data_IF_137665262368
#
_entry.id   IF_137665262368
#
_cell.length_a   1.000
_cell.length_b   1.000
_cell.length_c   1.000
_cell.angle_alpha   90.00
_cell.angle_beta   90.00
_cell.angle_gamma   90.00
#
_symmetry.space_group_name_H-M   'P 1'
#
loop_
_entity.id
_entity.type
_entity.pdbx_description
1 polymer ?
#
# COMPACT_ATOMS: atom_id res chain seq x y z
N UNK A 1 60.16 -21.67 51.48
CA UNK A 1 59.47 -20.48 52.08
C UNK A 1 58.27 -20.34 51.87
N UNK A 2 57.41 -20.94 52.60
CA UNK A 2 56.79 -20.64 53.68
C UNK A 2 55.59 -19.93 53.54
N UNK A 3 54.45 -19.61 54.13
CA UNK A 3 53.53 -19.27 54.61
C UNK A 3 52.40 -18.11 53.72
N UNK A 4 51.14 -18.34 53.59
CA UNK A 4 49.95 -18.50 54.08
C UNK A 4 49.83 -16.76 54.66
N UNK A 5 48.49 -16.26 54.44
CA UNK A 5 48.48 -14.62 54.99
C UNK A 5 47.00 -14.50 54.82
N UNK A 6 46.01 -14.76 55.14
CA UNK A 6 44.92 -14.48 55.22
C UNK A 6 44.55 -12.98 55.46
N UNK A 7 43.81 -11.89 56.18
CA UNK A 7 43.48 -10.59 56.25
C UNK A 7 42.34 -10.10 56.03
N UNK A 8 41.21 -10.57 56.72
CA UNK A 8 40.19 -10.01 56.84
C UNK A 8 40.66 -8.47 58.23
N UNK A 9 39.98 -7.07 57.30
CA UNK A 9 39.63 -6.16 58.43
C UNK A 9 38.11 -5.89 58.56
N UNK A 10 37.90 -6.00 59.58
CA UNK A 10 36.37 -5.49 59.49
C UNK A 10 36.80 -3.75 60.55
N UNK A 11 35.74 -2.85 59.72
CA UNK A 11 35.37 -2.14 60.74
C UNK A 11 34.27 -1.59 61.23
N UNK A 12 33.37 -2.10 61.90
CA UNK A 12 32.09 -1.47 62.18
C UNK A 12 32.31 -0.21 62.81
N UNK A 13 31.10 0.93 61.93
CA UNK A 13 31.26 2.39 62.44
C UNK A 13 30.15 3.38 61.80
N UNK A 14 29.07 2.97 62.64
CA UNK A 14 27.93 4.83 62.76
C UNK A 14 27.37 4.69 61.48
N UNK A 15 25.54 4.29 62.23
CA UNK A 15 24.30 4.77 61.35
C UNK A 15 24.49 6.50 61.89
N UNK A 16 24.24 7.13 61.05
CA UNK A 16 23.37 8.21 60.58
C UNK A 16 22.37 8.62 60.17
N UNK A 17 21.06 8.51 60.24
CA UNK A 17 20.54 8.97 59.00
C UNK A 17 19.80 10.12 59.61
N UNK A 18 19.91 11.23 58.20
CA UNK A 18 18.56 12.27 57.80
C UNK A 18 18.50 12.27 56.52
N UNK A 19 17.41 11.89 55.81
CA UNK A 19 17.05 12.82 54.66
C UNK A 19 17.54 12.34 53.66
N UNK A 20 16.53 11.89 52.58
CA UNK A 20 16.18 12.30 51.07
C UNK A 20 16.21 11.64 50.25
N UNK A 21 15.28 11.20 49.65
CA UNK A 21 15.06 10.97 47.92
C UNK A 21 15.21 9.46 47.70
N UNK A 22 14.07 8.73 48.07
CA UNK A 22 14.01 7.44 46.95
C UNK A 22 13.86 7.62 45.65
N UNK A 23 15.38 7.31 44.70
CA UNK A 23 15.01 7.53 43.83
C UNK A 23 14.37 6.25 43.20
N UNK A 24 13.53 5.51 42.68
CA UNK A 24 13.12 4.46 42.37
C UNK A 24 12.99 4.69 40.60
N UNK A 25 14.32 3.98 40.55
CA UNK A 25 14.40 3.74 39.11
C UNK A 25 12.93 3.10 38.58
N UNK A 26 11.88 3.97 38.05
CA UNK A 26 10.92 3.08 37.56
C UNK A 26 11.49 3.08 36.02
N UNK A 27 12.00 1.28 36.17
CA UNK A 27 11.90 0.69 34.43
C UNK A 27 11.07 0.80 33.86
N UNK A 28 10.91 1.65 32.77
CA UNK A 28 9.55 1.69 32.11
C UNK A 28 9.24 0.22 30.87
N UNK A 29 8.97 -0.54 31.54
CA UNK A 29 8.84 -2.04 30.58
C UNK A 29 8.43 -1.42 29.31
N UNK A 30 8.94 -1.21 27.87
CA UNK A 30 8.23 -1.36 26.75
C UNK A 30 7.21 -1.73 26.93
N UNK A 31 5.96 -1.24 26.62
CA UNK A 31 4.94 -2.53 26.11
C UNK A 31 4.63 -3.70 25.54
N UNK A 32 5.27 -4.71 25.96
CA UNK A 32 5.14 -6.05 25.36
C UNK A 32 3.90 -6.25 24.05
N UNK A 33 4.56 -6.67 23.18
CA UNK A 33 3.88 -6.34 21.96
C UNK A 33 2.64 -7.19 21.76
N UNK A 34 1.44 -7.04 21.57
CA UNK A 34 0.20 -7.83 22.12
C UNK A 34 -0.06 -8.97 21.39
N UNK A 35 0.32 -10.00 21.25
CA UNK A 35 0.17 -11.19 20.76
C UNK A 35 -1.05 -11.51 20.54
N UNK A 36 -1.40 -11.37 19.01
CA UNK A 36 -2.61 -11.58 18.97
C UNK A 36 -2.68 -13.40 18.36
N UNK A 37 -3.95 -13.76 19.80
CA UNK A 37 -4.25 -14.99 19.99
C UNK A 37 -4.55 -16.02 19.04
N UNK A 38 -5.10 -14.96 17.42
CA UNK A 38 -4.96 -15.40 16.46
C UNK A 38 -4.48 -15.49 15.16
N UNK A 39 -4.10 -17.11 14.78
CA UNK A 39 -3.16 -16.86 13.63
C UNK A 39 -3.60 -15.94 12.07
N UNK A 40 -3.04 -15.08 11.52
CA UNK A 40 -3.60 -14.46 10.65
C UNK A 40 -3.60 -15.54 9.48
N UNK A 41 -5.30 -14.78 8.72
CA UNK A 41 -5.52 -15.40 7.61
C UNK A 41 -4.44 -15.72 6.56
N UNK A 42 -3.95 -16.45 5.74
CA UNK A 42 -3.47 -16.41 4.53
C UNK A 42 -4.02 -16.50 3.23
N UNK A 43 -3.26 -15.76 2.19
CA UNK A 43 -4.13 -16.61 1.20
C UNK A 43 -3.74 -17.95 0.42
N UNK A 44 -4.51 -18.71 -0.24
CA UNK A 44 -4.63 -19.88 -0.73
C UNK A 44 -3.38 -20.10 -2.17
N UNK A 45 -3.09 -20.97 -2.40
CA UNK A 45 -2.45 -21.46 -3.86
C UNK A 45 -3.70 -20.93 -4.98
N UNK A 46 -3.02 -20.16 -5.95
CA UNK A 46 -3.77 -19.99 -7.24
C UNK A 46 -3.78 -20.96 -8.23
N UNK A 47 -4.27 -20.68 -9.75
CA UNK A 47 -4.66 -21.88 -10.91
C UNK A 47 -6.03 -21.50 -11.29
N UNK A 48 -6.90 -20.64 -10.80
CA UNK A 48 -8.14 -20.52 -11.31
C UNK A 48 -8.41 -19.66 -12.51
N UNK A 49 -9.02 -19.79 -12.98
CA UNK A 49 -9.83 -19.04 -13.96
C UNK A 49 -10.71 -18.10 -13.95
N UNK A 50 -10.72 -17.14 -13.62
CA UNK A 50 -11.54 -15.78 -13.42
C UNK A 50 -12.34 -15.15 -14.94
N UNK A 51 -13.52 -14.75 -14.38
CA UNK A 51 -14.13 -13.68 -15.97
C UNK A 51 -14.35 -12.36 -14.63
N UNK A 52 -14.61 -10.81 -15.56
CA UNK A 52 -14.92 -10.03 -15.13
C UNK A 52 -14.77 -8.84 -16.09
N UNK A 53 -16.43 -8.18 -15.74
CA UNK A 53 -16.67 -7.74 -16.53
C UNK A 53 -15.69 -5.90 -16.90
N UNK A 54 -15.16 -5.35 -17.37
CA UNK A 54 -14.58 -3.69 -16.71
C UNK A 54 -15.66 -2.95 -17.69
N UNK A 55 -15.85 -1.60 -17.13
CA UNK A 55 -15.91 -0.58 -18.29
C UNK A 55 -15.32 0.82 -17.99
N UNK A 56 -14.94 1.70 -19.14
CA UNK A 56 -14.24 3.01 -19.30
C UNK A 56 -15.26 3.89 -19.35
N UNK A 57 -15.42 4.66 -18.39
CA UNK A 57 -16.33 5.83 -18.63
C UNK A 57 -15.89 7.29 -18.36
N UNK A 58 -16.67 7.97 -19.23
CA UNK A 58 -16.43 9.41 -18.85
C UNK A 58 -17.09 10.08 -17.36
N UNK A 59 -16.84 10.38 -16.53
CA UNK A 59 -17.27 10.94 -15.73
C UNK A 59 -18.22 12.28 -15.39
N UNK A 60 -19.02 12.67 -14.88
CA UNK A 60 -19.84 14.21 -14.67
C UNK A 60 -19.06 15.21 -14.69
N UNK A 61 -18.13 14.97 -14.12
CA UNK A 61 -16.91 16.27 -13.91
C UNK A 61 -15.99 16.49 -15.01
N UNK A 62 -15.67 15.41 -15.92
CA UNK A 62 -14.96 15.20 -17.12
C UNK A 62 -14.01 14.41 -16.86
N UNK A 63 -13.51 13.87 -15.81
CA UNK A 63 -12.83 12.75 -15.89
C UNK A 63 -13.21 11.41 -16.35
N UNK A 64 -11.90 10.36 -16.20
CA UNK A 64 -12.23 9.22 -16.83
C UNK A 64 -12.09 8.15 -15.70
N UNK A 65 -12.74 7.31 -15.67
CA UNK A 65 -12.82 6.31 -14.88
C UNK A 65 -12.91 4.24 -15.02
N UNK A 66 -12.13 3.91 -14.75
CA UNK A 66 -12.95 2.58 -14.70
C UNK A 66 -13.64 1.87 -13.56
N UNK A 67 -14.72 0.68 -13.89
CA UNK A 67 -16.05 0.36 -13.26
C UNK A 67 -15.94 -1.25 -13.41
N UNK A 68 -16.17 -1.87 -12.31
CA UNK A 68 -16.90 -3.31 -12.59
C UNK A 68 -18.39 -3.47 -13.10
N UNK A 69 -19.27 -2.20 -13.02
CA UNK A 69 -20.77 -2.28 -13.30
C UNK A 69 -20.82 -0.67 -14.28
N UNK A 70 -21.49 -0.60 -15.49
CA UNK A 70 -21.78 0.81 -15.87
C UNK A 70 -22.19 1.47 -15.09
N UNK A 71 -22.32 2.84 -15.48
CA UNK A 71 -22.45 3.76 -14.45
C UNK A 71 -21.74 3.85 -12.81
N UNK A 72 -21.05 3.20 -12.88
CA UNK A 72 -19.76 2.89 -11.21
C UNK A 72 -18.28 3.21 -11.31
N UNK A 73 -17.98 4.12 -12.39
CA UNK A 73 -16.27 3.94 -12.54
C UNK A 73 -16.39 4.72 -11.39
N UNK A 74 -15.31 4.18 -11.20
CA UNK A 74 -14.48 5.27 -9.83
C UNK A 74 -12.62 5.54 -10.31
N UNK A 75 -12.42 6.62 -9.14
CA UNK A 75 -11.07 6.89 -9.64
C UNK A 75 -10.01 7.13 -7.68
N UNK A 76 -9.72 5.66 -7.69
CA UNK A 76 -9.12 4.98 -9.14
C UNK A 76 -9.69 3.75 -8.92
N UNK A 77 -9.61 2.76 -10.05
CA UNK A 77 -9.99 1.70 -10.71
C UNK A 77 -10.42 0.55 -9.78
N UNK A 78 -11.35 -0.04 -9.64
CA UNK A 78 -11.27 -0.76 -8.65
C UNK A 78 -10.72 -1.90 -8.53
N UNK A 79 -10.20 -2.71 -7.03
CA UNK A 79 -9.22 -3.16 -7.02
C UNK A 79 -9.41 -4.70 -7.85
N UNK A 80 -7.93 -5.06 -8.67
CA UNK A 80 -8.28 -6.32 -8.72
C UNK A 80 -7.29 -7.31 -8.09
N UNK A 81 -7.79 -8.72 -7.52
CA UNK A 81 -7.18 -9.30 -6.41
C UNK A 81 -7.15 -10.35 -7.13
N UNK A 82 -5.85 -10.93 -7.70
CA UNK A 82 -5.58 -12.11 -7.75
C UNK A 82 -4.40 -13.74 -6.69
N UNK A 83 -4.48 -14.56 -6.92
CA UNK A 83 -3.23 -15.47 -6.68
C UNK A 83 -2.48 -15.68 -7.39
N UNK A 84 -1.18 -16.21 -7.55
CA UNK A 84 -0.51 -16.63 -8.58
C UNK A 84 -1.04 -18.11 -8.98
N UNK A 85 -0.55 -18.44 -10.33
CA UNK A 85 -1.17 -19.11 -10.96
C UNK A 85 -3.06 -19.31 -11.82
N UNK A 86 -3.36 -17.86 -11.14
CA UNK A 86 -4.63 -17.55 -11.57
C UNK A 86 -4.28 -17.33 -13.11
N UNK A 87 -5.61 -16.82 -13.98
CA UNK A 87 -6.00 -16.67 -15.07
C UNK A 87 -7.12 -15.55 -15.27
N UNK A 88 -6.69 -14.30 -15.76
CA UNK A 88 -7.93 -13.23 -15.70
C UNK A 88 -8.37 -12.71 -16.81
N UNK A 89 -9.80 -13.11 -17.50
CA UNK A 89 -10.18 -12.81 -18.62
C UNK A 89 -11.44 -11.51 -17.99
N UNK A 90 -10.91 -10.59 -18.69
CA UNK A 90 -11.47 -8.94 -18.66
C UNK A 90 -12.46 -8.38 -19.96
N UNK A 91 -13.71 -8.69 -19.89
CA UNK A 91 -14.57 -8.23 -20.64
C UNK A 91 -14.46 -6.86 -20.44
N UNK A 92 -13.85 -6.43 -21.96
CA UNK A 92 -13.68 -4.53 -21.44
C UNK A 92 -14.58 -3.84 -22.26
N UNK A 93 -15.46 -2.94 -21.83
CA UNK A 93 -16.11 -2.52 -23.14
C UNK A 93 -15.91 -0.73 -22.71
N UNK A 94 -15.58 0.26 -23.83
CA UNK A 94 -15.08 1.79 -23.61
C UNK A 94 -16.49 1.89 -23.98
N UNK A 95 -17.13 2.78 -23.05
CA UNK A 95 -18.20 3.45 -23.35
C UNK A 95 -18.18 4.78 -23.38
N UNK A 96 -16.72 5.41 -23.99
CA UNK A 96 -16.15 6.84 -24.13
C UNK A 96 -16.72 7.17 -25.61
N UNK A 97 -16.43 8.28 -26.18
CA UNK A 97 -16.67 8.60 -27.29
C UNK A 97 -15.14 8.67 -28.22
N UNK A 98 -14.20 8.42 -27.04
CA UNK A 98 -12.61 7.98 -28.02
C UNK A 98 -12.15 7.03 -27.40
N UNK A 99 -10.99 6.27 -28.64
CA UNK A 99 -10.30 5.44 -28.12
C UNK A 99 -9.60 5.30 -26.65
N UNK A 100 -9.74 3.93 -26.32
CA UNK A 100 -9.39 3.98 -24.72
C UNK A 100 -8.77 2.39 -24.59
N UNK A 101 -7.71 2.25 -23.63
CA UNK A 101 -7.68 0.50 -23.18
C UNK A 101 -7.06 0.13 -22.26
N UNK A 102 -6.58 -1.07 -22.07
CA UNK A 102 -6.36 -1.66 -20.55
C UNK A 102 -4.95 -1.67 -20.73
N UNK A 103 -3.80 -1.13 -20.16
CA UNK A 103 -2.94 -2.11 -19.81
C UNK A 103 -2.17 -2.39 -18.52
N UNK A 104 -1.65 -3.26 -18.02
CA UNK A 104 -1.14 -3.98 -16.61
C UNK A 104 0.21 -3.85 -16.61
N UNK A 105 0.94 -3.68 -15.50
CA UNK A 105 2.14 -3.83 -14.85
C UNK A 105 2.42 -4.96 -14.51
N UNK A 106 3.56 -5.81 -14.06
CA UNK A 106 3.99 -7.37 -13.63
C UNK A 106 3.14 -8.20 -14.28
N UNK A 107 1.86 -8.28 -14.82
CA UNK A 107 1.07 -9.59 -15.06
C UNK A 107 2.12 -10.32 -16.40
N UNK A 108 1.58 -11.69 -16.73
CA UNK A 108 1.75 -12.35 -17.60
C UNK A 108 0.80 -11.51 -18.76
N UNK A 109 1.40 -10.97 -20.32
CA UNK A 109 0.08 -11.47 -20.98
C UNK A 109 0.75 -11.43 -22.15
N UNK A 110 -0.46 -11.44 -23.34
CA UNK A 110 0.63 -11.54 -24.75
C UNK A 110 0.13 -10.33 -25.27
N UNK A 111 0.70 -9.62 -26.65
CA UNK A 111 0.79 -8.35 -26.86
C UNK A 111 -0.46 -8.08 -27.86
N UNK A 112 -1.43 -9.24 -27.68
CA UNK A 112 -2.83 -8.39 -27.91
C UNK A 112 -3.77 -8.34 -26.84
N UNK A 113 -3.59 -8.26 -25.68
CA UNK A 113 -3.51 -8.08 -24.40
C UNK A 113 -2.99 -6.40 -23.84
N UNK A 114 -2.03 -6.10 -24.82
CA UNK A 114 -0.83 -5.18 -23.90
C UNK A 114 -1.51 -3.55 -23.58
N UNK A 115 -2.89 -3.47 -24.83
CA UNK A 115 -3.57 -1.85 -24.41
C UNK A 115 -2.84 -1.14 -25.14
N UNK A 116 -1.92 -1.08 -26.41
CA UNK A 116 -1.54 -0.09 -27.26
C UNK A 116 -1.78 0.00 -28.54
N UNK A 117 -1.67 1.02 -29.48
CA UNK A 117 -2.35 1.18 -30.52
C UNK A 117 -0.82 0.61 -31.56
N UNK A 118 0.61 0.55 -30.94
CA UNK A 118 0.93 -0.01 -31.78
C UNK A 118 0.98 -1.51 -32.10
N UNK A 119 0.23 -2.67 -31.08
CA UNK A 119 -0.01 -3.57 -31.40
C UNK A 119 -2.10 -3.88 -31.72
N UNK A 120 -2.55 -2.36 -31.82
CA UNK A 120 -4.08 -2.60 -31.98
C UNK A 120 -4.55 -3.54 -31.00
N UNK A 121 -4.13 -3.07 -29.49
CA UNK A 121 -4.89 -3.50 -28.68
C UNK A 121 -5.68 -2.94 -27.94
N UNK A 122 -5.84 -1.57 -28.23
CA UNK A 122 -6.73 -0.26 -27.44
C UNK A 122 -8.38 -0.85 -28.22
N UNK A 123 -9.06 -0.40 -27.63
CA UNK A 123 -10.63 -0.31 -27.83
C UNK A 123 -11.29 1.06 -28.35
N UNK A 124 -11.81 0.96 -29.81
CA UNK A 124 -12.62 2.16 -30.29
C UNK A 124 -13.37 2.72 -29.17
N UNK A 125 -14.31 3.94 -29.73
CA UNK A 125 -15.84 4.30 -28.69
C UNK A 125 -16.73 3.01 -29.10
N UNK A 126 -17.73 2.75 -28.47
CA UNK A 126 -18.66 1.72 -28.35
C UNK A 126 -18.13 0.09 -28.26
N UNK A 127 -16.79 -0.14 -28.50
CA UNK A 127 -16.12 -1.39 -28.61
C UNK A 127 -16.28 -1.91 -27.83
N UNK A 128 -15.49 -3.69 -27.75
CA UNK A 128 -15.60 -4.32 -26.90
C UNK A 128 -14.16 -5.20 -26.59
N UNK A 129 -13.42 -5.69 -26.06
CA UNK A 129 -12.30 -6.09 -25.96
C UNK A 129 -12.08 -7.60 -25.03
N UNK A 130 -11.93 -8.61 -25.00
CA UNK A 130 -11.11 -9.44 -23.80
C UNK A 130 -10.15 -9.56 -23.49
N UNK A 131 -9.40 -8.48 -22.55
CA UNK A 131 -8.02 -8.57 -22.04
C UNK A 131 -7.82 -10.04 -21.64
N UNK A 132 -6.70 -10.60 -21.76
CA UNK A 132 -6.45 -11.86 -20.38
C UNK A 132 -4.70 -11.58 -20.25
N UNK A 133 -5.01 -11.44 -18.65
CA UNK A 133 -3.98 -11.65 -17.77
C UNK A 133 -3.45 -12.91 -17.12
N UNK A 134 -2.37 -13.42 -16.77
CA UNK A 134 -1.99 -14.47 -15.96
C UNK A 134 -0.83 -14.11 -15.65
N UNK A 135 -0.96 -15.09 -14.51
CA UNK A 135 0.15 -14.86 -13.73
C UNK A 135 0.76 -16.35 -13.63
N UNK A 136 1.62 -16.91 -12.80
CA UNK A 136 2.49 -17.59 -12.41
C UNK A 136 3.05 -17.78 -10.85
N UNK A 137 3.50 -18.98 -10.54
CA UNK A 137 4.14 -18.99 -9.09
C UNK A 137 5.50 -19.17 -9.17
N UNK A 138 6.73 -18.70 -8.50
CA UNK A 138 8.29 -18.63 -8.79
C UNK A 138 8.24 -20.38 -8.81
N UNK A 139 9.47 -20.62 -9.33
CA UNK A 139 10.32 -21.85 -9.71
C UNK A 139 11.54 -21.59 -10.34
N UNK A 140 12.07 -22.87 -10.24
CA UNK A 140 13.62 -23.20 -10.76
C UNK A 140 13.77 -23.50 -12.29
N UNK A 141 14.08 -22.93 -13.32
CA UNK A 141 14.06 -22.88 -14.44
C UNK A 141 15.52 -24.46 -14.54
N UNK A 142 15.31 -24.76 -15.83
CA UNK A 142 15.73 -26.14 -16.56
C UNK A 142 17.10 -25.42 -16.26
N UNK A 143 17.87 -24.59 -16.91
CA UNK A 143 18.76 -23.90 -16.85
C UNK A 143 19.42 -23.64 -15.31
N UNK A 144 18.88 -24.37 -14.18
CA UNK A 144 19.49 -23.93 -12.56
C UNK A 144 18.93 -22.66 -12.19
N UNK A 145 18.20 -21.26 -12.86
CA UNK A 145 17.80 -20.32 -12.11
C UNK A 145 16.63 -20.16 -11.84
N UNK A 146 16.49 -19.08 -11.16
CA UNK A 146 15.02 -18.61 -10.75
C UNK A 146 14.15 -18.21 -10.88
N UNK A 147 13.07 -18.78 -11.32
CA UNK A 147 12.17 -17.41 -12.15
C UNK A 147 11.06 -16.77 -11.01
N UNK A 148 11.58 -15.47 -10.63
CA UNK A 148 10.54 -14.73 -9.65
C UNK A 148 9.02 -14.92 -10.06
N UNK A 149 7.97 -15.35 -9.46
CA UNK A 149 6.47 -15.54 -9.41
C UNK A 149 6.07 -13.86 -9.34
N UNK A 150 4.81 -13.85 -10.11
CA UNK A 150 3.56 -12.91 -10.33
C UNK A 150 3.29 -11.86 -9.03
N UNK A 151 3.61 -12.16 -8.31
CA UNK A 151 3.42 -11.87 -6.39
C UNK A 151 4.13 -10.56 -6.34
N UNK A 152 3.12 -9.53 -6.25
CA UNK A 152 3.76 -7.95 -5.90
C UNK A 152 2.28 -6.59 -5.57
N UNK A 153 2.52 -6.05 -5.85
CA UNK A 153 1.38 -4.73 -5.84
C UNK A 153 1.95 -4.24 -7.11
N UNK A 154 0.96 -4.16 -7.58
CA UNK A 154 1.06 -3.41 -9.32
C UNK A 154 -0.29 -2.58 -9.68
N UNK A 155 -0.47 -2.04 -10.72
CA UNK A 155 -1.61 -1.42 -11.73
C UNK A 155 -1.85 -1.59 -12.49
N UNK A 156 -3.02 -1.10 -13.12
CA UNK A 156 -3.65 -1.12 -14.36
C UNK A 156 -3.71 0.31 -14.75
N UNK A 157 -3.54 0.87 -15.90
CA UNK A 157 -4.34 2.12 -16.22
C UNK A 157 -4.36 2.28 -18.05
N UNK A 158 -5.10 3.43 -18.76
CA UNK A 158 -5.00 3.41 -20.02
C UNK A 158 -4.01 4.18 -20.79
N UNK A 159 -3.56 3.11 -21.45
CA UNK A 159 -2.18 3.64 -22.60
C UNK A 159 -2.45 4.54 -24.07
N UNK A 160 -3.90 5.15 -24.23
CA UNK A 160 -4.23 5.72 -25.59
C UNK A 160 -4.88 6.70 -25.66
N UNK A 161 -5.60 6.95 -24.56
CA UNK A 161 -6.37 8.26 -24.64
C UNK A 161 -5.16 9.65 -24.26
N UNK A 162 -5.59 10.52 -25.11
CA UNK A 162 -5.18 11.77 -25.38
C UNK A 162 -3.49 11.84 -26.10
N UNK A 163 -2.92 10.83 -25.92
CA UNK A 163 -1.48 10.77 -26.27
C UNK A 163 -1.30 8.93 -26.19
N UNK A 164 -0.30 8.60 -27.43
CA UNK A 164 0.07 6.96 -27.57
C UNK A 164 0.29 6.41 -26.06
N UNK A 165 1.15 7.13 -25.01
CA UNK A 165 1.28 6.27 -24.03
C UNK A 165 0.24 6.84 -22.67
N UNK A 166 -1.04 7.37 -22.64
CA UNK A 166 -2.08 7.07 -21.98
C UNK A 166 -1.85 8.45 -21.12
N UNK A 167 -1.05 9.41 -21.20
CA UNK A 167 -0.80 10.26 -20.76
C UNK A 167 -2.35 11.50 -20.18
N UNK A 168 -3.28 11.38 -21.34
CA UNK A 168 -4.72 11.94 -21.51
C UNK A 168 -5.34 11.05 -20.22
N UNK A 169 -5.26 9.66 -20.44
CA UNK A 169 -6.27 8.47 -19.30
C UNK A 169 -5.66 9.01 -18.12
N UNK A 170 -4.47 8.72 -17.73
CA UNK A 170 -4.09 8.80 -16.71
C UNK A 170 -4.09 9.72 -15.49
N UNK A 171 -3.99 11.53 -16.19
CA UNK A 171 -4.73 12.22 -16.06
C UNK A 171 -5.69 12.56 -15.05
N UNK A 172 -6.58 12.12 -16.13
CA UNK A 172 -8.23 11.84 -16.05
C UNK A 172 -8.44 10.89 -14.74
N UNK A 173 -7.90 9.82 -14.73
CA UNK A 173 -8.15 8.81 -13.71
C UNK A 173 -8.67 7.43 -14.42
N UNK A 174 -8.06 7.31 -15.65
CA UNK A 174 -7.91 5.86 -16.09
C UNK A 174 -6.55 5.13 -15.56
N UNK A 175 -6.46 4.80 -14.10
CA UNK A 175 -5.73 3.63 -13.03
C UNK A 175 -6.56 3.06 -12.44
N UNK A 176 -5.61 2.22 -11.88
CA UNK A 176 -6.62 1.21 -10.93
C UNK A 176 -5.48 0.67 -10.26
N UNK A 177 -5.58 -0.31 -9.02
CA UNK A 177 -4.65 -1.08 -8.45
C UNK A 177 -4.61 -2.75 -8.52
N UNK A 178 -3.92 -3.72 -8.91
CA UNK A 178 -3.28 -5.14 -9.00
C UNK A 178 -3.29 -5.34 -7.54
N UNK A 179 -3.57 -6.82 -7.01
CA UNK A 179 -2.54 -7.55 -6.31
C UNK A 179 -2.58 -9.00 -6.55
N UNK A 180 -1.50 -9.26 -6.71
CA UNK A 180 -1.17 -10.71 -6.82
C UNK A 180 -0.52 -11.06 -6.19
N UNK A 181 -0.90 -12.13 -4.94
CA UNK A 181 -1.03 -13.09 -3.64
C UNK A 181 -0.16 -14.07 -3.56
N UNK A 182 0.83 -14.40 -3.23
CA UNK A 182 1.71 -15.47 -2.77
C UNK A 182 0.96 -17.02 -1.94
N UNK A 183 1.21 -17.83 -2.40
CA UNK A 183 0.29 -18.68 -1.35
C UNK A 183 1.00 -18.64 0.27
N UNK A 184 0.31 -18.33 1.37
CA UNK A 184 0.73 -17.89 2.58
C UNK A 184 1.30 -16.79 2.99
N UNK A 185 0.68 -15.57 2.00
CA UNK A 185 0.81 -14.22 2.05
C UNK A 185 -0.21 -13.98 3.12
N UNK A 186 0.23 -13.36 3.92
CA UNK A 186 -1.05 -12.73 4.97
C UNK A 186 -1.96 -11.49 4.46
N UNK A 187 -3.33 -11.85 4.84
CA UNK A 187 -4.13 -11.09 4.18
C UNK A 187 -4.89 -10.33 5.39
N UNK A 188 -5.00 -8.87 4.71
CA UNK A 188 -5.36 -7.92 5.56
C UNK A 188 -6.53 -8.08 5.90
N UNK A 189 -7.27 -7.11 6.93
CA UNK A 189 -8.93 -6.75 7.37
C UNK A 189 -9.25 -5.89 6.71
N UNK A 190 -8.39 -4.71 5.73
CA UNK A 190 -8.79 -3.90 4.90
C UNK A 190 -7.61 -3.67 4.13
N UNK A 191 -7.99 -3.18 2.82
CA UNK A 191 -7.21 -2.28 1.61
C UNK A 191 -7.81 -1.08 1.30
N UNK A 192 -6.46 0.10 1.45
CA UNK A 192 -6.68 1.33 0.67
C UNK A 192 -5.55 1.47 -0.38
N UNK A 193 -6.38 2.18 -1.04
CA UNK A 193 -5.16 2.77 -2.33
C UNK A 193 -4.92 3.80 -2.25
N UNK A 194 -3.80 4.56 -2.39
CA UNK A 194 -3.20 6.16 -2.75
C UNK A 194 -2.53 5.89 -3.77
N UNK A 195 -2.75 6.64 -4.65
CA UNK A 195 -2.23 7.52 -5.81
C UNK A 195 -1.96 8.57 -6.37
N UNK A 196 -0.88 8.73 -5.83
CA UNK A 196 -0.18 9.97 -6.51
C UNK A 196 0.04 10.43 -8.03
N UNK A 197 -0.76 11.08 -8.12
CA UNK A 197 -1.57 11.30 -9.53
C UNK A 197 -1.28 12.67 -10.10
N UNK A 198 -0.07 13.13 -10.58
CA UNK A 198 0.85 14.69 -10.65
C UNK A 198 0.60 15.04 -9.16
N UNK A 199 -0.27 16.36 -9.10
CA UNK A 199 0.19 17.15 -7.82
C UNK A 199 -1.23 17.00 -7.15
N UNK A 200 -2.11 16.02 -7.01
CA UNK A 200 -3.36 15.45 -6.36
C UNK A 200 -3.14 14.01 -5.91
N UNK A 201 -4.06 13.48 -5.28
CA UNK A 201 -3.97 11.99 -4.38
C UNK A 201 -5.80 11.64 -4.68
N UNK A 202 -5.48 10.28 -5.72
CA UNK A 202 -6.53 9.75 -6.40
C UNK A 202 -7.47 10.88 -7.15
N UNK A 203 -6.54 12.05 -7.97
CA UNK A 203 -7.44 12.94 -8.37
C UNK A 203 -8.15 14.00 -7.45
N UNK A 204 -8.48 13.87 -6.21
CA UNK A 204 -8.93 14.81 -5.65
C UNK A 204 -8.82 16.23 -5.43
N UNK A 205 -9.19 17.14 -4.94
CA UNK A 205 -8.92 18.94 -4.91
C UNK A 205 -7.61 18.57 -3.97
N UNK A 206 -6.55 19.20 -3.93
CA UNK A 206 -5.62 19.63 -2.65
C UNK A 206 -6.61 20.02 -1.29
N UNK A 207 -5.72 18.72 -0.25
CA UNK A 207 -6.40 19.54 0.89
C UNK A 207 -7.43 18.76 1.69
N UNK A 208 -8.31 17.57 0.17
CA UNK A 208 -9.39 16.93 0.41
C UNK A 208 -9.62 15.05 0.76
N UNK A 209 -7.94 15.41 1.42
CA UNK A 209 -7.88 13.50 1.48
C UNK A 209 -7.53 12.99 0.04
N UNK A 210 -8.21 11.34 0.34
CA UNK A 210 -8.64 10.84 1.16
C UNK A 210 -8.42 10.67 2.80
N UNK A 211 -9.47 10.30 3.57
CA UNK A 211 -9.17 9.90 4.80
C UNK A 211 -9.74 8.46 4.76
N UNK A 212 -8.65 7.60 6.04
CA UNK A 212 -8.64 6.00 5.79
C UNK A 212 -9.25 6.08 7.18
N UNK A 213 -10.18 4.91 7.71
CA UNK A 213 -10.33 4.68 9.00
C UNK A 213 -9.79 3.26 9.18
N UNK A 214 -9.53 3.30 10.30
CA UNK A 214 -9.27 1.62 11.52
C UNK A 214 -9.71 1.77 12.94
N UNK A 215 -9.44 0.52 13.19
CA UNK A 215 -9.42 0.53 14.82
C UNK A 215 -7.91 0.25 15.02
N UNK A 216 -7.20 0.54 16.44
CA UNK A 216 -6.17 0.36 16.55
C UNK A 216 -5.92 -1.78 16.71
N UNK A 217 -5.00 -2.00 16.53
CA UNK A 217 -4.84 -3.70 15.93
C UNK A 217 -5.34 -4.29 14.80
N UNK A 218 -6.22 -3.08 14.08
CA UNK A 218 -6.33 -3.65 12.83
C UNK A 218 -5.11 -3.72 11.93
N UNK A 219 -5.37 -5.35 11.27
CA UNK A 219 -4.14 -5.06 10.32
C UNK A 219 -4.61 -4.39 8.49
N UNK A 220 -4.13 -3.07 8.52
CA UNK A 220 -4.16 -2.35 7.18
C UNK A 220 -3.46 -2.82 5.76
N UNK A 221 -3.82 -2.81 4.76
CA UNK A 221 -2.68 -3.06 3.83
C UNK A 221 -3.22 -1.45 2.89
N UNK A 222 -1.98 -1.29 2.68
CA UNK A 222 -2.04 -0.05 1.33
C UNK A 222 -1.13 -0.70 0.41
N UNK A 223 -1.77 0.24 -0.84
CA UNK A 223 -1.27 -0.26 -2.62
C UNK A 223 -0.90 1.51 -2.52
N UNK A 224 0.24 1.77 -2.99
CA UNK A 224 0.88 3.11 -3.65
C UNK A 224 1.14 2.85 -4.36
N UNK A 225 0.66 3.60 -5.65
CA UNK A 225 0.99 4.25 -7.22
C UNK A 225 1.08 5.45 -7.14
N UNK A 226 2.17 5.83 -8.40
CA UNK A 226 2.47 7.43 -8.33
C UNK A 226 2.26 7.77 -10.19
N UNK A 227 1.92 8.28 -10.59
CA UNK A 227 1.77 8.50 -12.03
C UNK A 227 1.71 10.00 -12.56
N UNK A 228 1.42 10.43 -13.66
CA UNK A 228 2.12 11.86 -14.11
C UNK A 228 3.58 11.77 -14.60
N UNK A 229 3.71 13.76 -13.73
CA UNK A 229 5.25 14.11 -14.41
C UNK A 229 6.36 14.24 -13.31
N UNK A 230 5.63 14.17 -12.21
CA UNK A 230 6.42 14.43 -10.49
C UNK A 230 7.16 13.28 -9.95
N UNK A 231 8.34 13.24 -9.71
CA UNK A 231 8.54 12.96 -8.12
C UNK A 231 7.84 12.61 -7.11
N UNK A 232 7.63 12.11 -5.88
CA UNK A 232 6.73 12.24 -4.76
C UNK A 232 8.05 11.30 -4.01
N UNK A 233 7.26 11.74 -2.39
CA UNK A 233 8.18 11.20 -1.47
C UNK A 233 7.15 10.65 -0.96
N UNK A 234 6.24 9.23 -0.53
CA UNK A 234 5.55 9.07 0.05
C UNK A 234 5.86 8.85 1.69
N UNK A 235 5.19 9.76 2.94
CA UNK A 235 5.37 9.24 4.03
C UNK A 235 3.94 8.78 5.17
N UNK A 236 4.40 8.06 5.87
CA UNK A 236 2.58 7.87 7.03
C UNK A 236 3.75 7.93 8.39
N UNK A 237 2.89 9.13 9.40
CA UNK A 237 3.02 9.38 10.41
C UNK A 237 2.75 8.16 11.38
N UNK A 238 3.36 7.75 12.53
CA UNK A 238 3.29 6.87 13.65
C UNK A 238 4.08 4.87 12.93
N UNK A 239 3.66 5.03 12.00
CA UNK A 239 3.76 3.52 11.05
C UNK A 239 5.04 3.66 10.17
N UNK A 240 5.53 2.47 9.90
CA UNK A 240 6.71 2.02 9.52
C UNK A 240 6.38 0.68 8.40
N UNK A 241 7.16 0.15 7.69
CA UNK A 241 7.07 -1.08 6.73
C UNK A 241 8.28 -1.87 6.43
N UNK A 242 8.52 -2.61 6.13
CA UNK A 242 9.73 -2.92 5.26
C UNK A 242 10.02 -2.57 3.89
N UNK A 243 10.95 -2.19 3.43
CA UNK A 243 11.00 -1.69 1.97
C UNK A 243 11.34 -3.22 1.29
N UNK A 244 10.52 -4.11 0.42
CA UNK A 244 10.40 -5.18 0.14
C UNK A 244 9.17 -5.76 -0.72
N UNK A 245 8.92 -7.00 -1.21
CA UNK A 245 7.44 -7.35 -1.85
C UNK A 245 6.35 -7.04 -1.13
N UNK A 246 6.63 -7.25 0.47
CA UNK A 246 5.60 -7.24 1.30
C UNK A 246 5.18 -6.09 1.96
N UNK A 247 6.05 -5.07 2.44
CA UNK A 247 5.89 -4.56 3.43
C UNK A 247 6.17 -4.89 4.81
N UNK A 248 6.58 -6.20 4.75
CA UNK A 248 6.68 -6.87 6.13
C UNK A 248 8.30 -7.69 6.11
N UNK A 249 8.95 -7.89 7.00
CA UNK A 249 10.17 -8.50 7.57
C UNK A 249 9.51 -10.07 7.23
N UNK A 250 10.19 -10.76 6.53
CA UNK A 250 10.15 -12.24 6.35
C UNK A 250 10.45 -13.08 7.74
N UNK A 251 11.57 -12.33 8.69
CA UNK A 251 12.32 -13.02 10.26
C UNK A 251 12.96 -12.00 10.34
N UNK A 252 14.14 -12.63 11.47
CA UNK A 252 14.84 -11.78 11.90
C UNK A 252 15.84 -11.98 10.76
N UNK A 253 16.42 -12.56 9.93
CA UNK A 253 17.45 -12.70 8.75
C UNK A 253 17.34 -11.85 7.51
N UNK A 254 15.83 -11.23 7.26
CA UNK A 254 15.55 -10.45 6.35
C UNK A 254 16.18 -8.88 6.59
N UNK A 255 17.13 -8.59 5.60
CA UNK A 255 18.04 -7.59 5.77
C UNK A 255 17.21 -5.81 5.17
N UNK A 256 16.07 -6.32 4.82
CA UNK A 256 15.15 -4.64 4.45
C UNK A 256 15.37 -4.12 4.79
N UNK A 257 15.29 -2.41 4.76
CA UNK A 257 15.39 -1.80 5.18
C UNK A 257 13.93 -1.25 5.65
N UNK A 258 13.81 -0.79 7.56
CA UNK A 258 12.82 -0.65 7.68
C UNK A 258 12.30 0.83 7.78
N UNK A 259 11.35 1.48 7.00
CA UNK A 259 11.19 2.98 6.31
C UNK A 259 9.24 3.52 6.67
N UNK A 260 9.75 4.34 6.56
CA UNK A 260 8.76 5.07 6.56
C UNK A 260 8.00 6.24 5.88
N UNK A 261 9.02 6.79 4.88
CA UNK A 261 8.99 7.18 3.77
C UNK A 261 9.57 6.83 2.67
N UNK A 262 9.06 6.97 1.18
CA UNK A 262 9.51 5.89 0.09
C UNK A 262 9.81 6.82 -0.75
N UNK A 263 10.78 7.42 -1.46
CA UNK A 263 10.84 8.18 -3.15
C UNK A 263 9.79 7.48 -4.07
N UNK A 264 8.91 8.00 -4.87
CA UNK A 264 8.08 7.24 -5.88
C UNK A 264 8.55 8.48 -7.08
N UNK A 265 8.36 7.52 -8.43
CA UNK A 265 7.96 7.80 -9.58
C UNK A 265 6.83 7.68 -10.50
N UNK A 266 6.75 8.34 -11.83
CA UNK A 266 5.66 7.85 -12.58
C UNK A 266 5.83 6.62 -13.22
N UNK A 267 4.53 5.86 -12.91
CA UNK A 267 4.65 4.44 -12.83
C UNK A 267 4.98 3.62 -11.75
N UNK A 268 5.74 4.24 -10.56
CA UNK A 268 5.92 3.04 -9.72
C UNK A 268 4.71 2.67 -9.06
N UNK A 269 4.91 1.77 -8.34
CA UNK A 269 4.03 0.63 -7.14
C UNK A 269 4.47 0.03 -6.30
N UNK A 270 4.15 0.03 -5.15
CA UNK A 270 4.31 -1.03 -4.16
C UNK A 270 2.85 -0.49 -3.07
N UNK A 271 3.51 -1.47 -1.92
CA UNK A 271 2.80 -1.74 -0.97
C UNK A 271 3.07 -2.56 0.13
N UNK A 272 2.52 -2.27 1.27
CA UNK A 272 2.56 -2.56 2.72
C UNK A 272 1.57 -3.16 3.60
N UNK A 273 2.00 -3.70 4.63
CA UNK A 273 0.86 -3.93 5.64
C UNK A 273 0.88 -3.12 6.99
N UNK A 274 0.12 -3.00 7.89
CA UNK A 274 0.88 -2.31 9.29
C UNK A 274 -0.39 -2.98 10.25
N UNK A 275 -0.06 -2.95 11.33
CA UNK A 275 -1.03 -2.98 12.38
C UNK A 275 -1.36 -1.52 12.90
N UNK A 276 -2.72 -1.36 12.79
CA UNK A 276 -2.99 0.10 12.84
C UNK A 276 -3.13 0.55 14.65
N UNK A 277 -2.02 1.36 15.03
CA UNK A 277 -1.72 1.96 15.86
C UNK A 277 -0.72 1.03 16.93
N UNK A 278 -0.23 0.43 16.11
CA UNK A 278 1.05 -0.54 16.53
C UNK A 278 2.09 0.07 17.63
N UNK A 279 2.06 0.32 18.80
CA UNK A 279 3.49 1.06 19.82
C UNK A 279 2.74 2.52 19.84
N UNK A 280 1.93 2.86 18.89
CA UNK A 280 1.64 4.18 19.07
C UNK A 280 0.23 4.78 19.21
N UNK A 281 -0.56 4.40 19.50
CA UNK A 281 -2.11 4.09 19.44
C UNK A 281 -3.18 5.05 19.28
N UNK A 282 -4.35 5.04 19.64
CA UNK A 282 -5.35 5.70 18.50
C UNK A 282 -4.61 7.08 18.17
N UNK A 283 -5.05 7.98 17.01
CA UNK A 283 -5.09 9.08 16.57
C UNK A 283 -5.14 9.41 14.91
N UNK A 284 -5.64 10.86 14.84
CA UNK A 284 -5.47 10.96 13.42
C UNK A 284 -3.78 11.27 12.65
N UNK A 285 -3.44 10.13 12.10
CA UNK A 285 -2.33 9.91 11.88
C UNK A 285 -2.37 10.29 10.37
N UNK A 286 -0.76 11.79 9.99
CA UNK A 286 -1.41 12.00 8.92
C UNK A 286 -0.28 11.15 7.76
N UNK A 287 -1.02 10.81 6.62
CA UNK A 287 -0.03 10.70 5.01
C UNK A 287 0.13 11.64 4.36
N UNK A 288 1.39 11.74 3.81
CA UNK A 288 1.23 12.90 2.53
C UNK A 288 2.63 12.59 1.81
N UNK A 289 2.59 13.41 1.28
CA UNK A 289 3.99 13.82 -0.13
C UNK A 289 4.72 14.57 1.04
N UNK A 290 6.00 14.15 1.32
CA UNK A 290 6.90 15.02 1.58
C UNK A 290 8.15 15.42 1.30
N UNK A 291 7.79 15.25 -0.22
CA UNK A 291 8.18 17.32 -0.90
C UNK A 291 7.55 18.10 -0.17
N UNK A 292 8.25 19.27 0.19
CA UNK A 292 7.12 20.49 1.06
C UNK A 292 6.81 21.47 0.32
N UNK A 293 6.72 21.47 -0.67
CA UNK A 293 5.57 22.38 -1.18
C UNK A 293 4.53 21.48 -1.74
N UNK A 294 4.94 19.74 -1.92
CA UNK A 294 3.64 19.00 -2.34
C UNK A 294 2.52 18.99 -1.21
N UNK A 295 3.57 18.94 -0.21
CA UNK A 295 2.45 18.76 1.00
C UNK A 295 2.00 20.45 1.48
N UNK A 296 2.07 20.99 1.19
CA UNK A 296 1.57 22.74 1.47
C UNK A 296 0.58 23.17 0.32
N UNK A 297 0.34 22.36 -1.04
CA UNK A 297 -0.42 22.48 -1.55
C UNK A 297 -1.63 21.30 -1.68
N UNK A 298 -1.42 20.81 -0.29
CA UNK A 298 -2.48 19.76 -0.12
C UNK A 298 -2.57 18.56 -0.37
N UNK A 299 -1.36 17.60 -0.88
CA UNK A 299 -1.18 16.04 -1.06
C UNK A 299 -1.03 15.46 0.30
N UNK A 300 -2.27 15.49 1.33
CA UNK A 300 -2.44 15.17 2.46
C UNK A 300 -3.81 14.78 2.41
N UNK A 301 -3.48 13.34 3.89
CA UNK A 301 -4.44 12.72 4.10
C UNK A 301 -4.21 12.38 5.28
N UNK A 302 -5.88 11.63 6.08
CA UNK A 302 -5.82 11.10 7.75
C UNK A 302 -5.63 9.90 7.54
N UNK A 303 -4.76 8.95 8.31
CA UNK A 303 -5.21 7.96 8.78
C UNK A 303 -6.01 7.90 9.90
N UNK A 304 -7.12 7.76 10.48
CA UNK A 304 -7.58 8.10 11.36
C UNK A 304 -8.19 6.91 12.07
N UNK A 305 -7.08 6.31 13.25
CA UNK A 305 -7.12 5.24 14.17
C UNK A 305 -8.12 5.30 15.12
N UNK A 306 -9.15 4.77 15.09
CA UNK A 306 -9.77 4.59 16.40
C UNK A 306 -9.58 3.61 17.55
N UNK A 307 -9.93 4.50 18.40
CA UNK A 307 -9.76 3.49 19.71
C UNK A 307 -11.21 2.41 19.96
N UNK A 308 -11.17 1.27 20.30
CA UNK A 308 -12.24 0.69 20.39
C UNK A 308 -13.42 0.98 20.62
N UNK A 309 -13.96 2.32 21.26
CA UNK A 309 -14.74 2.68 21.65
C UNK A 309 -15.51 3.60 20.79
N UNK A 310 -14.64 3.28 19.62
CA UNK A 310 -14.91 4.38 18.22
C UNK A 310 -14.16 6.14 18.09
N UNK A 311 -13.56 6.36 19.61
CA UNK A 311 -13.24 7.77 19.56
C UNK A 311 -11.70 7.83 19.59
N UNK A 312 -11.35 8.98 18.42
CA UNK A 312 -9.88 9.63 17.87
C UNK A 312 -9.26 10.46 19.08
N UNK A 313 -8.48 10.44 19.99
CA UNK A 313 -7.91 11.58 20.21
C UNK A 313 -7.64 12.35 20.21
N UNK A 314 -7.79 13.68 20.56
CA UNK A 314 -7.60 15.26 20.40
C UNK A 314 -7.89 15.46 18.71
N UNK A 315 -9.12 14.55 17.76
CA UNK A 315 -9.16 14.95 16.62
C UNK A 315 -10.35 15.50 16.47
N UNK A 316 -10.95 16.50 16.33
CA UNK A 316 -12.17 17.13 16.27
C UNK A 316 -12.62 16.67 14.41
N UNK A 317 -13.68 16.54 13.80
CA UNK A 317 -13.66 16.05 11.79
C UNK A 317 -14.08 17.60 11.45
N UNK A 318 -13.97 18.78 12.21
CA UNK A 318 -14.05 19.98 11.49
C UNK A 318 -12.65 20.83 11.85
N UNK A 319 -11.86 20.25 12.39
CA UNK A 319 -10.45 21.10 12.79
C UNK A 319 -9.74 21.34 11.51
N UNK A 320 -9.64 20.01 10.68
CA UNK A 320 -8.79 19.35 9.64
C UNK A 320 -9.25 20.25 8.13
N UNK A 321 -10.41 20.31 8.39
CA UNK A 321 -11.48 20.51 7.11
C UNK A 321 -10.59 21.92 6.82
N UNK A 322 -9.85 22.07 5.66
CA UNK A 322 -8.70 23.53 4.86
C UNK A 322 -9.22 23.46 3.72
#
# INVERSE_FOLDING_TARGET
MDRRGFNRRMLLGGAAVVGGGTVATSLSMAPEAASADTPAKTAPAGGEVRHLKLYAEKLADGQMGYGFEKGKATIPGPLIELNEGDTLHIEFENTMDVAASLHVHGLDYEVSSDGTKLNKSDVEPGGTRTYTWRTHAPGRRKDGTWRAGSAGYWHYHDHVVGTEHGTGGIRKGLYGPVIVRRKGDVLPDATHTIVFNDMLINNKPAHSGPNFEATVGDRVEFVMITHGEYYHTFHLHGHRWADNRTGMLTGPDDPSQVIDNKIVGPADSFGFQVIAGEGVGAGAWMYHCHVQSHSDMGMVGLFLVKKTDGTIPGYEPHEHDH
#
